data_IF_462407420032
#
_entry.id   IF_462407420032
#
_cell.length_a   1.000
_cell.length_b   1.000
_cell.length_c   1.000
_cell.angle_alpha   90.00
_cell.angle_beta   90.00
_cell.angle_gamma   90.00
#
_symmetry.space_group_name_H-M   'P 1'
#
loop_
_entity.id
_entity.type
_entity.pdbx_description
1 polymer ?
#
# COMPACT_ATOMS: atom_id res chain seq x y z
N UNK A 1 10.53 -11.12 9.44
CA UNK A 1 10.59 -9.53 8.58
C UNK A 1 9.70 -9.31 7.90
N UNK A 2 9.39 -7.94 7.60
CA UNK A 2 7.62 -7.71 6.84
C UNK A 2 8.67 -6.86 6.11
N UNK A 3 8.34 -6.47 4.72
CA UNK A 3 9.04 -5.86 3.28
C UNK A 3 7.85 -5.14 2.61
N UNK A 4 7.45 -3.83 2.56
CA UNK A 4 6.61 -3.22 2.21
C UNK A 4 7.14 -2.04 1.11
N UNK A 5 6.91 -2.11 0.02
CA UNK A 5 6.72 -1.01 -1.01
C UNK A 5 6.08 -0.38 -1.99
N UNK A 6 5.65 0.95 -1.50
CA UNK A 6 5.29 1.10 -3.23
C UNK A 6 6.29 1.24 -4.32
N UNK A 7 5.02 1.06 -5.41
CA UNK A 7 5.58 0.98 -6.38
C UNK A 7 4.66 1.40 -7.73
N UNK A 8 4.64 1.83 -8.91
CA UNK A 8 3.67 2.23 -9.71
C UNK A 8 3.14 0.83 -11.21
N UNK A 9 3.93 -0.15 -10.55
CA UNK A 9 3.45 -1.55 -11.10
C UNK A 9 3.72 -2.70 -10.57
N UNK A 10 3.38 -3.60 -11.13
CA UNK A 10 3.83 -4.96 -10.49
C UNK A 10 4.08 -6.13 -12.06
N UNK A 11 5.11 -7.18 -11.53
CA UNK A 11 5.74 -8.03 -12.75
C UNK A 11 4.78 -9.11 -12.97
N UNK A 12 5.14 -10.37 -13.81
CA UNK A 12 4.31 -11.20 -14.14
C UNK A 12 4.33 -12.47 -12.22
N UNK A 13 5.01 -11.80 -11.68
CA UNK A 13 5.11 -12.34 -10.68
C UNK A 13 4.87 -11.61 -9.07
N UNK A 14 3.67 -10.38 -9.70
CA UNK A 14 4.15 -9.78 -8.32
C UNK A 14 4.77 -8.79 -7.40
N UNK A 15 5.58 -8.64 -8.46
CA UNK A 15 6.97 -7.93 -7.55
C UNK A 15 6.82 -6.68 -8.22
N UNK A 16 7.48 -5.54 -7.29
CA UNK A 16 7.33 -4.70 -7.35
C UNK A 16 8.51 -3.73 -8.49
N UNK A 17 7.47 -2.89 -9.68
CA UNK A 17 8.13 -2.81 -10.45
C UNK A 17 7.74 -0.71 -10.40
N UNK A 18 8.59 -0.05 -10.66
CA UNK A 18 8.83 1.19 -10.49
C UNK A 18 8.46 1.76 -8.97
N UNK A 19 9.51 1.62 -8.10
CA UNK A 19 9.28 1.53 -6.78
C UNK A 19 9.46 3.23 -6.93
N UNK A 20 9.00 4.11 -6.03
CA UNK A 20 8.58 5.13 -5.46
C UNK A 20 7.99 5.55 -4.27
N UNK A 21 8.45 6.51 -4.07
CA UNK A 21 7.98 7.71 -3.45
C UNK A 21 6.64 8.66 -3.42
N UNK A 22 6.89 9.31 -4.71
CA UNK A 22 6.24 10.31 -5.54
C UNK A 22 5.55 9.77 -6.67
N UNK A 23 4.48 10.45 -6.97
CA UNK A 23 3.50 9.73 -7.79
C UNK A 23 2.84 11.09 -8.46
N UNK A 24 2.95 11.40 -9.90
CA UNK A 24 2.10 11.99 -10.83
C UNK A 24 0.62 12.05 -10.35
N UNK A 25 -0.12 13.10 -10.39
CA UNK A 25 -1.78 13.52 -10.38
C UNK A 25 -2.45 12.53 -11.17
N UNK A 26 -2.00 12.10 -12.30
CA UNK A 26 -2.56 11.18 -13.12
C UNK A 26 -2.32 9.73 -13.11
N UNK A 27 -1.40 9.07 -12.19
CA UNK A 27 -1.47 7.78 -11.76
C UNK A 27 -2.83 7.21 -11.89
N UNK A 28 -2.74 6.43 -12.57
CA UNK A 28 -4.16 5.27 -12.52
C UNK A 28 -3.97 4.52 -11.54
N UNK A 29 -3.08 3.88 -10.56
CA UNK A 29 -2.73 3.42 -9.87
C UNK A 29 -1.45 3.32 -8.94
N UNK A 30 -1.71 3.21 -7.37
CA UNK A 30 -0.47 2.79 -6.57
C UNK A 30 0.13 1.82 -6.01
N UNK A 31 0.67 1.06 -6.03
CA UNK A 31 0.76 -0.25 -5.33
C UNK A 31 1.21 -0.42 -4.13
N UNK A 32 0.47 -1.16 -3.10
CA UNK A 32 1.45 -1.54 -1.84
C UNK A 32 1.77 -3.09 -2.69
N UNK A 33 3.36 -3.39 -2.49
CA UNK A 33 3.76 -5.10 -2.42
C UNK A 33 4.34 -5.17 -0.86
N UNK A 34 3.65 -6.81 -0.15
CA UNK A 34 3.96 -6.65 1.07
C UNK A 34 4.52 -8.15 0.94
N UNK A 35 5.55 -8.48 1.65
CA UNK A 35 6.62 -9.36 1.97
C UNK A 35 6.50 -9.62 3.68
N UNK A 36 5.82 -10.75 3.89
CA UNK A 36 5.84 -10.93 5.41
C UNK A 36 6.23 -12.37 5.56
N UNK A 37 6.32 -12.83 7.03
CA UNK A 37 6.48 -14.21 7.70
C UNK A 37 5.41 -13.75 8.83
N UNK A 38 4.67 -14.30 8.83
CA UNK A 38 3.68 -14.49 9.80
C UNK A 38 3.80 -15.86 10.84
N UNK A 39 5.01 -16.31 10.97
CA UNK A 39 4.64 -17.46 11.77
C UNK A 39 3.34 -18.13 11.69
N UNK A 40 3.25 -19.46 12.07
CA UNK A 40 2.47 -20.64 11.91
C UNK A 40 1.22 -20.21 12.27
N UNK A 41 0.70 -19.21 13.06
CA UNK A 41 -0.52 -18.94 13.56
C UNK A 41 -1.20 -17.86 12.62
N UNK A 42 -2.55 -17.91 12.43
CA UNK A 42 -3.21 -16.97 11.72
C UNK A 42 -2.77 -15.39 12.90
N UNK A 43 -2.98 -14.36 11.58
CA UNK A 43 -2.51 -13.06 12.08
C UNK A 43 -3.03 -12.22 11.77
N UNK A 44 -4.06 -11.54 11.71
CA UNK A 44 -5.23 -10.31 11.00
C UNK A 44 -4.09 -8.88 10.91
N UNK A 45 -4.16 -8.83 9.49
CA UNK A 45 -3.61 -7.55 8.51
C UNK A 45 -4.40 -6.71 8.52
N UNK A 46 -4.28 -5.31 8.66
CA UNK A 46 -5.26 -4.22 8.69
C UNK A 46 -3.99 -3.38 7.74
N UNK A 47 -4.62 -2.88 6.41
CA UNK A 47 -4.37 -2.01 5.33
C UNK A 47 -4.83 -0.84 5.21
N UNK A 48 -4.39 0.38 5.28
CA UNK A 48 -5.09 1.67 5.58
C UNK A 48 -4.23 2.62 4.81
N UNK A 49 -5.26 3.41 3.63
CA UNK A 49 -4.02 4.69 2.85
C UNK A 49 -5.49 6.09 3.55
N UNK A 50 -4.00 6.79 3.54
CA UNK A 50 -4.53 8.33 4.30
C UNK A 50 -4.42 9.39 2.81
N UNK A 51 -5.09 10.73 3.00
CA UNK A 51 -4.50 11.61 2.38
C UNK A 51 -4.89 12.89 3.45
N UNK A 52 -3.32 13.34 3.97
CA UNK A 52 -3.31 13.56 5.41
C UNK A 52 -3.56 13.31 6.51
N UNK A 53 -5.03 13.68 7.20
CA UNK A 53 -5.84 13.04 8.23
C UNK A 53 -6.71 12.21 7.61
N UNK A 54 -7.42 12.21 6.52
CA UNK A 54 -8.26 11.68 5.63
C UNK A 54 -8.25 10.40 5.83
N UNK A 55 -9.10 9.40 6.43
CA UNK A 55 -8.69 7.64 5.69
C UNK A 55 -9.57 7.86 4.59
N UNK A 56 -8.66 7.35 3.62
CA UNK A 56 -9.29 7.09 1.94
C UNK A 56 -10.33 5.61 2.12
N UNK A 57 -9.45 4.24 2.34
CA UNK A 57 -9.60 3.07 2.33
C UNK A 57 -9.33 2.36 3.09
N UNK A 58 -9.69 1.45 3.66
CA UNK A 58 -9.12 0.30 4.33
C UNK A 58 -9.50 -1.04 4.11
N UNK A 59 -8.67 -2.04 4.61
CA UNK A 59 -8.85 -3.02 4.36
C UNK A 59 -8.27 -4.08 5.01
N UNK A 60 -8.73 -5.00 5.45
CA UNK A 60 -8.61 -5.99 6.41
C UNK A 60 -8.23 -7.61 5.69
N UNK A 61 -7.51 -8.20 6.13
CA UNK A 61 -6.94 -9.55 5.26
C UNK A 61 -5.89 -10.74 6.66
N UNK A 62 -6.74 -11.98 6.83
CA UNK A 62 -6.28 -12.85 7.64
C UNK A 62 -5.23 -13.86 7.20
N UNK A 63 -3.85 -14.05 6.97
CA UNK A 63 -2.72 -14.90 6.71
C UNK A 63 -2.11 -15.45 7.92
N UNK A 64 -1.74 -16.85 7.35
CA UNK A 64 -0.12 -16.92 8.16
C UNK A 64 0.89 -17.53 7.30
N UNK A 65 2.15 -17.93 7.61
CA UNK A 65 3.33 -18.51 7.18
C UNK A 65 3.70 -17.12 6.28
N UNK A 66 4.34 -17.64 5.24
CA UNK A 66 5.06 -16.75 4.16
C UNK A 66 3.89 -16.48 3.35
N UNK A 67 3.95 -14.68 3.06
CA UNK A 67 2.94 -14.28 2.24
C UNK A 67 3.31 -13.36 1.57
N UNK A 68 3.19 -13.19 0.00
CA UNK A 68 2.67 -11.90 -0.75
C UNK A 68 1.65 -11.20 -0.92
N UNK A 69 1.22 -10.07 -0.15
CA UNK A 69 0.06 -9.71 -0.44
C UNK A 69 0.05 -8.48 -1.18
N UNK A 70 -0.53 -7.64 -2.16
CA UNK A 70 -0.43 -6.65 -2.85
C UNK A 70 -2.21 -6.16 -2.22
N UNK A 71 -1.75 -4.90 -2.41
CA UNK A 71 -3.02 -3.57 -2.50
C UNK A 71 -2.81 -2.39 -3.41
N UNK A 72 -3.57 -1.71 -3.16
CA UNK A 72 -3.33 -0.81 -4.13
C UNK A 72 -4.34 -0.07 -3.55
N UNK A 73 -3.87 1.94 -4.01
CA UNK A 73 -4.63 2.69 -4.09
C UNK A 73 -5.12 3.39 -5.90
N UNK A 74 -6.47 3.30 -6.01
CA UNK A 74 -6.77 3.88 -7.46
C UNK A 74 -7.94 5.03 -7.12
N UNK A 75 -8.02 6.01 -8.12
CA UNK A 75 -9.49 6.36 -8.56
C UNK A 75 -10.30 5.53 -9.78
N UNK A 76 -11.25 5.69 -9.66
CA UNK A 76 -11.72 5.56 -10.93
C UNK A 76 -11.51 6.57 -12.22
N UNK A 77 -11.86 6.24 -13.45
CA UNK A 77 -11.35 6.77 -14.72
C UNK A 77 -11.72 8.92 -14.58
N UNK A 78 -12.88 8.63 -13.61
CA UNK A 78 -13.56 9.65 -13.90
C UNK A 78 -12.69 10.88 -13.10
N UNK A 79 -11.63 10.53 -11.86
CA UNK A 79 -10.99 11.19 -10.94
C UNK A 79 -9.31 10.88 -11.10
N UNK A 80 -8.54 11.96 -10.41
CA UNK A 80 -6.85 11.89 -10.49
C UNK A 80 -7.22 11.96 -8.98
N UNK A 81 -5.22 11.71 -8.60
CA UNK A 81 -5.41 12.19 -7.49
C UNK A 81 -4.95 13.83 -6.71
N UNK A 82 -5.35 13.88 -6.15
CA UNK A 82 -5.01 15.32 -5.39
C UNK A 82 -3.81 15.74 -5.45
N UNK A 83 -3.08 16.49 -5.19
CA UNK A 83 -1.61 16.73 -5.26
C UNK A 83 -1.62 16.95 -3.46
N UNK A 84 -0.28 16.44 -2.73
CA UNK A 84 0.11 16.75 -1.30
C UNK A 84 0.36 15.38 -0.70
N UNK A 85 0.08 15.18 0.28
CA UNK A 85 0.90 14.39 1.12
C UNK A 85 0.09 13.11 1.28
N UNK A 86 0.60 11.70 1.47
CA UNK A 86 -0.24 10.53 1.60
C UNK A 86 0.68 9.11 2.50
N UNK A 87 -0.39 8.18 2.44
CA UNK A 87 0.33 7.17 3.74
C UNK A 87 -0.31 5.90 3.48
N UNK A 88 0.04 4.67 3.39
CA UNK A 88 -0.15 3.69 3.57
C UNK A 88 0.75 3.39 4.89
N UNK A 89 -0.47 2.75 5.88
CA UNK A 89 -0.07 2.20 6.76
C UNK A 89 -0.93 0.83 6.68
N UNK A 90 0.35 -0.36 7.48
CA UNK A 90 0.49 -1.97 7.63
C UNK A 90 0.36 -2.11 9.12
N UNK A 91 -0.68 -2.75 9.84
CA UNK A 91 -0.69 -3.28 10.95
C UNK A 91 -1.25 -4.65 10.92
N UNK A 92 -0.27 -5.46 11.99
CA UNK A 92 -0.64 -6.49 12.46
C UNK A 92 -1.14 -6.80 13.78
N UNK A 93 -1.77 -7.67 13.87
CA UNK A 93 -3.08 -7.60 14.70
C UNK A 93 -3.19 -6.17 15.86
N UNK A 94 -3.64 -5.25 15.12
CA UNK A 94 -3.19 -4.08 16.17
C UNK A 94 -2.22 -3.33 16.54
N UNK A 95 -1.06 -3.84 15.91
CA UNK A 95 0.47 -3.22 15.91
C UNK A 95 1.02 -2.82 14.95
N UNK A 96 0.94 -1.37 14.26
CA UNK A 96 1.76 -0.77 13.74
C UNK A 96 2.93 -1.84 12.91
N UNK A 97 3.32 -2.34 11.70
CA UNK A 97 3.89 -3.05 11.02
C UNK A 97 5.10 -2.01 10.26
N UNK A 98 4.43 -1.43 9.46
CA UNK A 98 5.03 -0.69 8.44
C UNK A 98 4.17 0.81 8.28
N UNK A 99 4.52 1.89 7.96
CA UNK A 99 4.41 3.32 7.74
C UNK A 99 5.07 3.92 6.32
N UNK A 100 4.02 3.73 5.04
CA UNK A 100 5.08 4.42 3.80
C UNK A 100 4.50 5.37 3.81
N UNK A 101 5.37 6.93 3.74
CA UNK A 101 4.75 8.31 3.52
C UNK A 101 5.02 8.45 2.22
N UNK A 102 4.02 8.30 1.17
CA UNK A 102 4.33 9.09 -0.60
C UNK A 102 3.75 10.31 -0.61
N UNK A 103 3.91 10.76 -1.88
CA UNK A 103 3.33 12.69 -2.17
C UNK A 103 2.84 12.45 -3.26
N UNK A 104 1.82 12.97 -3.95
CA UNK A 104 1.68 13.24 -4.93
C UNK A 104 1.82 14.67 -5.64
N UNK A 105 2.38 14.71 -6.85
CA UNK A 105 2.28 15.80 -7.52
C UNK A 105 1.95 16.38 -8.82
N UNK A 106 1.78 17.62 -8.64
CA UNK A 106 1.30 18.02 -10.70
C UNK A 106 3.03 17.65 -11.01
N UNK A 107 2.92 17.39 -12.27
CA UNK A 107 3.88 17.33 -12.98
C UNK A 107 4.52 18.64 -13.37
#
# INVERSE_FOLDING_TARGET
>A
MTEAVLCSDLDGDNRPVGVSATYPTNANRIYLALLFNLGASDRRIDIQWRYGDQELTSRTAVASGRRQIVNSLSYGSDRTFAPGDYSVTVSIDGRVAATLPFSVTED
#
